data_IF_414896666219
#
_entry.id   IF_414896666219
#
_cell.length_a   1.000
_cell.length_b   1.000
_cell.length_c   1.000
_cell.angle_alpha   90.00
_cell.angle_beta   90.00
_cell.angle_gamma   90.00
#
_symmetry.space_group_name_H-M   'P 1'
#
loop_
_entity.id
_entity.type
_entity.pdbx_description
1 polymer ?
#
# COMPACT_ATOMS: atom_id res chain seq x y z
N UNK A 1 -16.76 -34.69 0.08
CA UNK A 1 -17.62 -33.50 -1.22
C UNK A 1 -16.74 -33.74 -2.39
N UNK A 2 -17.28 -34.21 -3.60
CA UNK A 2 -16.81 -34.24 -4.79
C UNK A 2 -17.21 -32.71 -5.23
N UNK A 3 -15.63 -32.49 -6.57
CA UNK A 3 -15.90 -31.26 -6.89
C UNK A 3 -16.95 -31.00 -7.80
N UNK A 4 -17.57 -30.35 -7.93
CA UNK A 4 -18.47 -29.81 -8.91
C UNK A 4 -20.02 -29.64 -7.94
N UNK A 5 -19.93 -30.04 -6.89
CA UNK A 5 -21.13 -30.13 -5.63
C UNK A 5 -21.44 -29.23 -4.81
N UNK A 6 -22.70 -28.81 -4.86
CA UNK A 6 -23.19 -27.50 -3.99
C UNK A 6 -22.91 -27.80 -2.41
N UNK A 7 -22.59 -26.92 -1.38
CA UNK A 7 -22.98 -27.47 -0.30
C UNK A 7 -23.69 -25.91 0.24
N UNK A 8 -25.45 -26.18 0.83
CA UNK A 8 -25.87 -24.84 1.62
C UNK A 8 -25.36 -24.99 2.73
N UNK A 9 -26.37 -23.40 3.45
CA UNK A 9 -25.96 -23.69 4.61
C UNK A 9 -24.11 -23.14 5.50
N UNK A 10 -23.34 -22.79 5.02
CA UNK A 10 -21.89 -22.37 5.33
C UNK A 10 -21.72 -20.78 5.97
N UNK A 11 -21.34 -20.92 7.27
CA UNK A 11 -21.70 -19.88 7.88
C UNK A 11 -20.61 -19.24 8.13
N UNK A 12 -19.81 -18.20 7.68
CA UNK A 12 -18.89 -17.48 7.59
C UNK A 12 -18.36 -16.67 8.38
N UNK A 13 -17.35 -17.24 9.09
CA UNK A 13 -16.99 -17.13 10.86
C UNK A 13 -15.49 -16.22 10.77
N UNK A 14 -14.79 -16.15 9.46
CA UNK A 14 -13.81 -15.01 9.53
C UNK A 14 -13.21 -14.67 8.18
N UNK A 15 -12.24 -14.18 8.31
CA UNK A 15 -11.35 -13.59 7.05
C UNK A 15 -10.07 -14.70 6.97
N UNK A 16 -9.86 -15.26 5.67
CA UNK A 16 -8.49 -15.90 5.32
C UNK A 16 -8.10 -15.42 4.38
N UNK A 17 -6.75 -14.88 4.00
CA UNK A 17 -5.71 -14.80 2.91
C UNK A 17 -6.02 -14.32 1.77
N UNK A 18 -5.48 -13.05 1.27
CA UNK A 18 -5.57 -12.84 0.03
C UNK A 18 -7.05 -12.50 -0.15
N UNK A 19 -8.03 -12.07 1.08
CA UNK A 19 -9.09 -11.38 0.56
C UNK A 19 -11.05 -12.46 0.29
N UNK A 20 -9.95 -14.35 0.64
CA UNK A 20 -10.99 -15.10 1.12
C UNK A 20 -11.53 -14.95 2.38
N UNK A 21 -13.10 -15.54 2.58
CA UNK A 21 -13.45 -15.80 3.64
C UNK A 21 -14.07 -17.33 3.96
N UNK A 22 -13.20 -17.62 5.62
CA UNK A 22 -13.84 -18.82 5.90
C UNK A 22 -14.70 -18.98 6.47
N UNK A 23 -15.77 -20.24 5.83
CA UNK A 23 -16.70 -20.27 6.38
C UNK A 23 -16.64 -22.18 6.90
N UNK A 24 -17.75 -22.25 8.34
CA UNK A 24 -17.55 -23.72 8.97
C UNK A 24 -19.47 -24.13 8.24
N UNK A 25 -19.13 -25.50 8.48
CA UNK A 25 -20.60 -26.74 8.73
C UNK A 25 -19.70 -28.00 8.84
N UNK A 26 -20.83 -28.25 9.75
CA UNK A 26 -20.43 -30.30 10.44
C UNK A 26 -18.68 -30.12 10.82
N UNK A 27 -18.15 -29.20 10.94
CA UNK A 27 -16.87 -29.48 11.82
C UNK A 27 -16.11 -28.96 10.27
N UNK A 28 -16.30 -28.91 9.11
CA UNK A 28 -15.29 -28.81 7.79
C UNK A 28 -15.14 -26.87 7.30
N UNK A 29 -14.04 -26.88 7.50
CA UNK A 29 -13.30 -25.65 6.83
C UNK A 29 -13.70 -25.30 5.15
N UNK A 30 -14.52 -24.63 4.91
CA UNK A 30 -14.80 -23.90 3.89
C UNK A 30 -13.81 -22.75 2.99
N UNK A 31 -13.32 -22.20 2.28
CA UNK A 31 -12.80 -20.92 1.36
C UNK A 31 -13.67 -20.53 0.36
N UNK A 32 -14.11 -19.17 0.15
CA UNK A 32 -15.00 -18.95 -0.87
C UNK A 32 -14.39 -17.00 -0.92
N UNK A 33 -14.54 -15.92 -1.98
CA UNK A 33 -14.90 -14.67 -1.88
C UNK A 33 -16.03 -14.15 -2.10
N UNK A 34 -16.41 -13.00 -1.78
CA UNK A 34 -18.00 -12.28 -2.27
C UNK A 34 -18.95 -12.67 -1.06
N UNK A 35 -18.20 -13.32 -0.43
CA UNK A 35 -19.47 -12.99 1.12
C UNK A 35 -18.43 -12.12 2.42
N UNK A 36 -18.89 -11.75 3.55
CA UNK A 36 -18.56 -10.96 4.72
C UNK A 36 -18.77 -12.03 5.59
N UNK A 37 -18.03 -12.46 7.05
CA UNK A 37 -18.30 -12.64 8.33
C UNK A 37 -20.00 -12.74 9.14
N UNK A 38 -20.76 -13.21 9.67
CA UNK A 38 -22.01 -13.46 9.30
C UNK A 38 -23.13 -13.75 8.49
N UNK A 39 -22.47 -13.99 7.10
CA UNK A 39 -23.12 -14.24 5.81
C UNK A 39 -22.92 -16.17 5.97
N UNK A 40 -24.39 -16.38 5.68
CA UNK A 40 -24.45 -18.12 5.44
C UNK A 40 -25.11 -18.01 3.80
N UNK A 41 -24.21 -19.04 3.41
CA UNK A 41 -23.95 -19.53 1.86
C UNK A 41 -23.82 -20.25 0.95
N UNK A 42 -24.10 -20.88 0.19
CA UNK A 42 -23.83 -22.25 -0.66
C UNK A 42 -22.76 -21.66 -1.58
N UNK A 43 -21.59 -22.67 -1.53
CA UNK A 43 -20.45 -22.70 -2.12
C UNK A 43 -20.57 -23.85 -3.06
N UNK A 44 -20.03 -23.94 -4.38
CA UNK A 44 -19.85 -24.67 -5.43
C UNK A 44 -18.48 -25.46 -4.85
N UNK A 45 -18.14 -26.18 -4.48
CA UNK A 45 -16.55 -26.57 -4.45
C UNK A 45 -16.13 -26.87 -5.86
N UNK A 46 -14.44 -26.28 -5.41
CA UNK A 46 -14.12 -26.65 -7.18
C UNK A 46 -12.54 -27.33 -6.50
N UNK A 47 -12.13 -27.10 -5.58
CA UNK A 47 -11.06 -27.63 -4.69
C UNK A 47 -11.17 -28.50 -3.52
N UNK A 48 -10.65 -29.48 -3.41
CA UNK A 48 -10.95 -30.06 -1.68
C UNK A 48 -9.70 -30.92 -0.98
N UNK A 49 -9.32 -30.25 -0.57
CA UNK A 49 -7.96 -30.56 0.35
C UNK A 49 -8.46 -31.02 1.49
N UNK A 50 -7.43 -31.54 2.62
CA UNK A 50 -7.17 -32.05 3.88
C UNK A 50 -8.04 -31.67 4.86
N UNK A 51 -7.80 -30.32 5.44
CA UNK A 51 -8.17 -29.36 5.95
C UNK A 51 -9.24 -28.57 5.43
N UNK A 52 -9.29 -28.16 4.19
CA UNK A 52 -10.15 -27.15 3.71
C UNK A 52 -11.14 -28.03 2.69
N UNK A 53 -11.87 -27.21 1.86
CA UNK A 53 -12.71 -27.04 0.51
C UNK A 53 -13.07 -25.53 0.21
N UNK A 54 -12.32 -25.46 -0.64
CA UNK A 54 -11.92 -24.37 -1.87
C UNK A 54 -13.65 -23.82 -2.23
N UNK A 55 -14.57 -23.40 -3.11
CA UNK A 55 -15.77 -23.08 -3.90
C UNK A 55 -15.34 -21.84 -4.73
N UNK A 56 -16.57 -21.84 -5.19
CA UNK A 56 -17.00 -20.74 -5.68
C UNK A 56 -18.42 -20.73 -5.03
N UNK A 57 -18.78 -18.97 -4.59
CA UNK A 57 -20.04 -18.70 -3.89
C UNK A 57 -21.16 -18.69 -5.01
N UNK A 58 -22.03 -18.94 -4.57
CA UNK A 58 -23.26 -19.74 -5.61
C UNK A 58 -24.58 -18.14 -4.80
N UNK A 59 -24.82 -18.47 -4.16
CA UNK A 59 -25.77 -17.80 -3.18
C UNK A 59 -25.25 -17.08 -1.65
N UNK A 60 -25.88 -16.04 -1.37
CA UNK A 60 -26.13 -15.73 0.12
C UNK A 60 -27.68 -15.72 0.39
N UNK A 61 -27.58 -17.04 1.31
CA UNK A 61 -28.57 -17.42 1.92
C UNK A 61 -29.14 -17.03 3.16
N UNK A 62 -28.32 -15.93 3.60
CA UNK A 62 -28.90 -15.11 5.00
C UNK A 62 -27.85 -14.09 5.08
N UNK A 63 -27.93 -12.86 4.75
CA UNK A 63 -27.03 -11.30 5.25
C UNK A 63 -26.55 -11.49 6.52
N UNK A 64 -25.49 -11.20 6.63
CA UNK A 64 -24.97 -10.35 8.10
C UNK A 64 -25.54 -9.07 8.28
N UNK A 65 -25.73 -9.03 9.58
CA UNK A 65 -25.85 -7.64 10.28
C UNK A 65 -25.22 -7.00 10.23
N UNK A 66 -23.56 -7.01 9.69
CA UNK A 66 -22.80 -5.83 9.17
C UNK A 66 -22.69 -5.84 7.81
N UNK A 67 -23.67 -6.00 7.19
CA UNK A 67 -23.43 -5.77 5.60
C UNK A 67 -23.78 -4.35 5.75
N UNK A 68 -23.42 -3.59 4.41
CA UNK A 68 -23.67 -2.60 4.20
C UNK A 68 -23.75 -2.69 2.51
N UNK A 69 -24.43 -1.90 1.96
CA UNK A 69 -24.15 -1.41 0.83
C UNK A 69 -23.03 -0.36 0.15
N UNK A 70 -22.47 -1.04 -0.82
CA UNK A 70 -21.16 -0.47 -1.28
C UNK A 70 -21.28 1.09 -2.07
N UNK A 71 -20.81 2.20 -1.58
CA UNK A 71 -21.00 3.60 -2.06
C UNK A 71 -20.16 3.60 -3.82
N UNK A 72 -19.41 2.51 -4.21
CA UNK A 72 -19.11 2.03 -5.73
C UNK A 72 -20.19 1.20 -6.45
N UNK A 73 -20.14 1.84 -7.52
CA UNK A 73 -21.01 0.82 -8.16
C UNK A 73 -19.92 -0.32 -9.05
N UNK A 74 -18.79 0.24 -9.27
CA UNK A 74 -17.75 -0.90 -9.65
C UNK A 74 -17.37 -1.94 -8.52
N UNK A 75 -17.54 -1.66 -7.18
CA UNK A 75 -17.02 -2.47 -6.18
C UNK A 75 -17.70 -4.03 -6.59
N UNK A 76 -17.91 -5.18 -7.16
CA UNK A 76 -18.18 -6.06 -7.84
C UNK A 76 -17.30 -6.70 -8.41
N UNK A 77 -16.88 -5.86 -9.39
CA UNK A 77 -16.07 -6.21 -10.16
C UNK A 77 -14.21 -5.36 -10.66
N UNK A 78 -14.61 -4.62 -9.48
CA UNK A 78 -12.95 -3.50 -9.48
C UNK A 78 -12.34 -4.52 -8.04
N UNK A 79 -10.84 -4.34 -8.59
CA UNK A 79 -9.87 -5.04 -7.99
C UNK A 79 -9.53 -4.27 -6.25
N UNK A 80 -9.97 -2.59 -7.06
CA UNK A 80 -9.39 -1.55 -5.42
C UNK A 80 -9.40 -1.73 -4.37
N UNK A 81 -11.10 -2.46 -3.77
CA UNK A 81 -11.56 -2.54 -2.76
C UNK A 81 -12.11 -3.98 -2.41
N UNK A 82 -11.92 -4.79 -1.47
CA UNK A 82 -12.66 -5.71 -1.20
C UNK A 82 -13.61 -5.98 -0.12
N UNK A 83 -13.85 -5.03 0.84
CA UNK A 83 -14.95 -4.68 2.12
C UNK A 83 -15.94 -3.82 2.30
N UNK A 84 -16.14 -2.85 0.59
CA UNK A 84 -16.99 -1.59 1.27
C UNK A 84 -18.54 -2.65 1.28
N UNK A 85 -18.78 -3.79 1.03
CA UNK A 85 -19.93 -4.06 1.78
C UNK A 85 -19.91 -4.95 3.27
N UNK A 86 -19.23 -4.21 3.66
CA UNK A 86 -18.81 -4.64 5.33
C UNK A 86 -18.68 -3.22 5.76
N UNK A 87 -19.43 -2.82 7.16
CA UNK A 87 -19.89 -1.79 8.00
C UNK A 87 -18.12 -1.56 8.35
N UNK A 88 -17.54 -0.68 8.47
CA UNK A 88 -16.31 -0.06 8.88
C UNK A 88 -15.56 -0.59 10.50
N UNK A 89 -16.56 -0.59 11.68
CA UNK A 89 -16.18 -0.60 12.58
C UNK A 89 -16.14 -2.65 12.61
N UNK A 90 -16.74 -3.42 11.91
CA UNK A 90 -16.49 -5.01 11.96
C UNK A 90 -14.71 -5.19 10.64
N UNK A 91 -14.77 -4.11 9.80
CA UNK A 91 -13.68 -4.12 8.77
C UNK A 91 -12.63 -4.00 9.77
N UNK A 92 -12.30 -2.88 10.81
CA UNK A 92 -11.02 -2.95 11.95
C UNK A 92 -10.87 -3.82 13.23
N UNK A 93 -12.15 -4.17 13.77
CA UNK A 93 -12.35 -5.24 14.49
C UNK A 93 -11.24 -6.36 13.68
N UNK A 94 -11.83 -7.03 12.67
CA UNK A 94 -11.17 -7.86 11.67
C UNK A 94 -9.69 -7.96 11.49
N UNK A 95 -9.19 -6.69 11.05
CA UNK A 95 -7.49 -6.64 11.22
C UNK A 95 -6.87 -6.18 12.13
N UNK A 96 -7.35 -5.83 13.05
CA UNK A 96 -7.13 -5.96 14.38
C UNK A 96 -7.06 -7.68 15.48
N UNK A 97 -8.53 -7.95 15.04
CA UNK A 97 -7.75 -10.02 15.13
C UNK A 97 -7.12 -10.57 14.75
N UNK A 98 -7.01 -10.43 13.26
CA UNK A 98 -6.00 -10.92 12.06
C UNK A 98 -4.19 -10.54 12.42
N UNK A 99 -4.04 -9.44 12.83
CA UNK A 99 -2.80 -8.84 13.60
C UNK A 99 -2.83 -9.67 14.61
N UNK A 100 -3.32 -9.91 16.04
CA UNK A 100 -3.32 -10.71 17.15
C UNK A 100 -3.45 -11.81 16.82
N UNK A 101 -3.87 -12.66 16.01
CA UNK A 101 -3.76 -14.35 15.73
C UNK A 101 -2.52 -14.71 15.04
N UNK A 102 -2.06 -13.88 14.50
CA UNK A 102 -0.49 -13.49 13.61
C UNK A 102 0.46 -13.60 14.56
N UNK A 103 0.56 -12.29 15.73
CA UNK A 103 1.87 -12.47 16.72
C UNK A 103 1.56 -13.75 17.26
N UNK A 104 0.56 -14.16 18.25
CA UNK A 104 0.10 -15.24 18.57
C UNK A 104 0.83 -16.55 18.07
N UNK A 105 0.08 -17.00 16.99
CA UNK A 105 0.19 -18.39 15.98
C UNK A 105 1.82 -18.49 15.51
N UNK A 106 2.27 -17.49 14.61
CA UNK A 106 3.59 -17.51 13.83
C UNK A 106 4.39 -16.82 15.19
N UNK A 107 4.25 -15.46 15.73
CA UNK A 107 5.51 -14.98 16.54
C UNK A 107 5.77 -15.87 18.03
N UNK A 108 4.48 -16.40 18.51
CA UNK A 108 4.67 -17.51 19.66
C UNK A 108 4.41 -16.62 20.53
N UNK A 109 3.84 -15.53 20.64
CA UNK A 109 3.64 -14.18 21.70
C UNK A 109 2.81 -14.31 22.59
N UNK A 110 2.68 -14.78 23.44
CA UNK A 110 1.45 -15.30 24.39
C UNK A 110 0.52 -13.84 25.47
N UNK A 111 1.31 -13.62 26.14
CA UNK A 111 1.50 -12.03 26.81
C UNK A 111 1.57 -10.82 25.94
N UNK A 112 0.48 -10.86 24.97
CA UNK A 112 0.58 -9.54 24.04
C UNK A 112 0.12 -8.27 24.24
N UNK A 113 0.48 -7.50 25.26
CA UNK A 113 0.24 -5.87 24.92
C UNK A 113 -0.06 -5.69 23.99
N UNK A 114 -1.26 -5.18 23.62
CA UNK A 114 -1.69 -4.26 21.97
C UNK A 114 -2.41 -2.95 22.96
N UNK A 115 -1.88 -2.06 21.78
CA UNK A 115 -3.10 -1.08 21.73
C UNK A 115 -4.62 -1.31 20.91
N UNK A 116 -5.54 -0.89 20.65
CA UNK A 116 -6.33 -0.67 20.07
C UNK A 116 -6.65 -0.23 18.93
N UNK A 117 -6.78 -0.93 17.80
CA UNK A 117 -6.24 -0.23 16.00
C UNK A 117 -6.76 1.11 15.90
N UNK A 118 -5.90 1.51 15.64
CA UNK A 118 -5.77 3.06 14.84
C UNK A 118 -6.70 2.90 13.72
N UNK A 119 -7.99 3.11 13.60
CA UNK A 119 -9.23 3.57 12.47
C UNK A 119 -8.77 4.33 11.75
N UNK A 120 -8.79 4.84 10.41
CA UNK A 120 -8.74 5.64 10.00
C UNK A 120 -9.92 6.66 10.20
N UNK A 121 -9.66 7.86 9.83
CA UNK A 121 -10.97 9.10 10.20
C UNK A 121 -11.98 9.25 9.18
N UNK A 122 -10.81 8.85 7.92
CA UNK A 122 -11.60 9.27 6.41
C UNK A 122 -11.76 7.95 6.18
N UNK A 123 -12.49 7.35 5.17
CA UNK A 123 -12.30 5.79 4.66
C UNK A 123 -12.70 5.50 3.28
N UNK A 124 -13.21 7.21 3.12
CA UNK A 124 -13.01 7.40 1.53
C UNK A 124 -12.48 8.37 0.99
N UNK A 125 -11.60 8.84 0.42
CA UNK A 125 -11.33 9.91 -0.20
C UNK A 125 -9.60 10.28 0.19
N UNK A 126 -9.35 9.35 0.67
CA UNK A 126 -7.72 9.25 1.51
C UNK A 126 -6.84 8.78 0.79
N UNK A 127 -7.02 8.33 -0.50
CA UNK A 127 -6.08 8.11 -1.38
C UNK A 127 -5.31 8.98 -2.20
N UNK A 128 -3.68 9.22 -1.82
CA UNK A 128 -3.08 10.28 -2.68
C UNK A 128 -2.73 9.91 -3.86
N UNK A 129 -2.62 8.68 -4.16
CA UNK A 129 -1.94 7.80 -5.32
C UNK A 129 -2.76 6.96 -6.28
N UNK A 130 -2.99 6.98 -7.46
CA UNK A 130 -3.60 6.41 -8.19
C UNK A 130 -2.89 6.23 -9.68
N UNK A 131 -3.02 4.78 -10.16
CA UNK A 131 -2.77 4.40 -11.34
C UNK A 131 -3.66 3.77 -12.11
N UNK A 132 -4.12 4.34 -13.41
CA UNK A 132 -5.10 3.98 -13.90
C UNK A 132 -4.97 3.47 -15.43
N UNK A 133 -5.18 2.16 -16.41
CA UNK A 133 -4.59 1.99 -17.19
C UNK A 133 -5.64 1.76 -18.38
N UNK A 134 -4.92 2.33 -19.66
CA UNK A 134 -5.68 2.63 -20.79
C UNK A 134 -6.02 1.31 -21.67
N UNK A 135 -7.20 0.89 -22.27
CA UNK A 135 -6.92 0.23 -22.67
C UNK A 135 -8.14 -0.03 -24.13
N UNK A 136 -7.65 -0.57 -25.38
CA UNK A 136 -8.63 -0.62 -26.39
C UNK A 136 -10.26 -1.17 -26.68
N UNK A 137 -10.16 -2.53 -25.75
CA UNK A 137 -11.02 -3.24 -25.03
C UNK A 137 -11.35 -2.80 -23.80
N UNK A 138 -12.54 -2.61 -23.41
CA UNK A 138 -12.84 -2.71 -21.94
C UNK A 138 -13.05 -4.25 -21.61
N UNK A 139 -12.82 -4.84 -19.96
CA UNK A 139 -14.01 -5.68 -19.88
C UNK A 139 -15.60 -5.49 -20.18
N UNK A 140 -15.97 -6.25 -20.39
CA UNK A 140 -18.25 -6.82 -20.00
C UNK A 140 -17.71 -7.37 -18.47
N UNK A 141 -19.10 -6.31 -17.94
CA UNK A 141 -19.55 -7.77 -17.02
C UNK A 141 -20.45 -8.74 -17.24
N UNK A 142 -20.74 -9.72 -16.99
CA UNK A 142 -21.75 -11.07 -17.40
C UNK A 142 -22.86 -10.58 -17.49
N UNK A 143 -23.58 -9.66 -17.33
CA UNK A 143 -25.03 -8.98 -17.49
C UNK A 143 -25.13 -8.20 -18.78
N UNK A 144 -23.48 -7.67 -18.90
CA UNK A 144 -23.45 -6.94 -20.47
C UNK A 144 -22.37 -8.18 -21.32
N UNK A 145 -22.55 -9.13 -21.20
CA UNK A 145 -22.06 -9.91 -22.31
C UNK A 145 -23.39 -11.12 -22.57
N UNK A 146 -24.34 -10.65 -21.78
CA UNK A 146 -25.56 -11.40 -22.15
C UNK A 146 -26.49 -10.59 -23.50
N UNK A 147 -26.11 -8.83 -23.74
CA UNK A 147 -26.78 -8.61 -24.77
C UNK A 147 -25.75 -8.09 -25.37
N UNK A 148 -26.35 -8.80 -26.54
CA UNK A 148 -25.70 -9.08 -28.38
C UNK A 148 -25.30 -7.85 -28.74
N UNK A 149 -25.67 -6.66 -28.32
CA UNK A 149 -26.05 -4.99 -28.74
C UNK A 149 -24.45 -4.04 -28.11
N UNK A 150 -23.88 -5.09 -27.45
CA UNK A 150 -22.76 -4.42 -26.16
C UNK A 150 -21.60 -4.81 -26.87
N UNK A 151 -20.87 -3.27 -27.44
CA UNK A 151 -19.94 -3.52 -28.15
C UNK A 151 -18.49 -3.12 -26.87
N UNK A 152 -17.10 -4.09 -27.13
CA UNK A 152 -16.20 -3.90 -26.37
C UNK A 152 -15.55 -2.20 -26.92
N UNK A 153 -15.62 -0.90 -26.12
CA UNK A 153 -15.31 0.46 -25.94
C UNK A 153 -13.75 0.44 -25.33
N UNK A 154 -13.43 1.54 -25.82
CA UNK A 154 -12.22 2.00 -25.13
C UNK A 154 -12.05 2.05 -23.88
N UNK A 155 -11.40 1.91 -22.53
CA UNK A 155 -11.51 2.35 -21.34
C UNK A 155 -10.70 2.68 -20.73
N UNK A 156 -10.50 3.94 -19.50
CA UNK A 156 -9.20 3.86 -18.77
C UNK A 156 -9.92 3.66 -17.09
N UNK A 157 -9.09 2.83 -16.67
CA UNK A 157 -9.33 1.95 -15.15
C UNK A 157 -8.50 1.02 -14.75
N UNK A 158 -9.56 0.58 -13.94
CA UNK A 158 -8.46 -0.56 -12.93
C UNK A 158 -8.55 -2.35 -13.67
N UNK A 159 -7.51 -3.16 -13.48
CA UNK A 159 -7.54 -4.60 -13.86
C UNK A 159 -8.40 -5.11 -13.70
N UNK A 160 -9.56 -6.17 -13.71
CA UNK A 160 -10.36 -7.09 -13.02
C UNK A 160 -9.36 -7.88 -12.33
N UNK A 161 -9.85 -8.49 -11.32
CA UNK A 161 -8.67 -9.61 -10.75
C UNK A 161 -8.36 -10.88 -11.21
N UNK A 162 -7.09 -11.07 -11.10
CA UNK A 162 -6.38 -12.39 -11.76
C UNK A 162 -6.72 -12.07 -13.44
N UNK A 163 -6.43 -11.20 -13.91
CA UNK A 163 -6.40 -10.92 -15.42
C UNK A 163 -5.80 -9.34 -15.82
N UNK A 164 -4.52 -9.52 -16.40
CA UNK A 164 -4.24 -8.61 -16.68
C UNK A 164 -4.36 -7.66 -17.59
N UNK A 165 -5.35 -8.44 -18.84
CA UNK A 165 -5.85 -7.76 -19.84
C UNK A 165 -7.43 -7.23 -19.69
N UNK A 166 -7.46 -7.67 -18.85
CA UNK A 166 -9.22 -7.27 -18.78
C UNK A 166 -9.07 -5.99 -17.82
N UNK A 167 -9.62 -4.56 -18.14
CA UNK A 167 -9.68 -2.95 -17.71
C UNK A 167 -11.04 -3.34 -17.49
N UNK A 168 -11.49 -2.86 -16.66
CA UNK A 168 -13.30 -2.39 -16.25
C UNK A 168 -12.60 -0.67 -16.30
N UNK A 169 -13.87 -0.21 -17.27
CA UNK A 169 -14.12 1.06 -16.88
C UNK A 169 -14.40 2.25 -15.72
N UNK A 170 -13.81 2.90 -15.34
CA UNK A 170 -13.88 3.36 -14.17
C UNK A 170 -14.74 4.91 -14.29
N UNK A 171 -15.81 5.07 -13.82
CA UNK A 171 -16.31 6.51 -14.00
C UNK A 171 -16.25 7.11 -12.52
N UNK A 172 -16.34 6.51 -11.56
CA UNK A 172 -16.05 7.30 -9.97
C UNK A 172 -15.40 6.30 -9.55
N UNK A 173 -14.16 7.06 -8.58
CA UNK A 173 -13.50 6.29 -7.41
C UNK A 173 -13.30 7.11 -6.30
N UNK A 174 -14.27 6.08 -5.22
CA UNK A 174 -14.17 6.89 -3.78
C UNK A 174 -13.32 7.01 -2.80
N UNK A 175 -12.11 6.08 -3.57
CA UNK A 175 -10.80 6.61 -2.97
C UNK A 175 -10.06 7.60 -3.06
N UNK A 176 -10.39 8.33 -4.09
CA UNK A 176 -9.93 9.65 -4.30
C UNK A 176 -11.15 10.64 -4.64
N UNK A 177 -10.51 12.01 -4.02
CA UNK A 177 -12.14 12.81 -4.09
C UNK A 177 -12.18 13.31 -5.64
N UNK A 178 -13.28 14.33 -5.68
CA UNK A 178 -13.52 14.65 -7.41
C UNK A 178 -12.06 15.06 -8.17
N UNK A 179 -11.75 15.83 -7.73
CA UNK A 179 -10.34 16.39 -8.59
C UNK A 179 -9.93 15.27 -10.02
N UNK A 180 -9.42 14.37 -9.32
CA UNK A 180 -8.52 13.24 -10.27
C UNK A 180 -10.00 12.21 -11.03
N UNK A 181 -11.09 12.39 -9.96
CA UNK A 181 -11.96 11.43 -10.74
C UNK A 181 -12.06 12.42 -12.28
N UNK A 182 -12.40 13.83 -12.23
CA UNK A 182 -12.86 14.99 -13.16
C UNK A 182 -11.72 15.01 -13.94
N UNK A 183 -10.41 14.71 -13.61
CA UNK A 183 -8.99 14.74 -14.57
C UNK A 183 -9.34 13.69 -14.86
N UNK A 184 -9.56 12.32 -15.04
CA UNK A 184 -9.85 11.15 -15.50
C UNK A 184 -10.50 10.82 -16.53
N UNK A 185 -11.61 11.56 -16.16
CA UNK A 185 -12.63 11.76 -16.96
C UNK A 185 -12.67 12.33 -18.32
N UNK A 186 -11.90 13.85 -18.24
CA UNK A 186 -11.42 14.62 -19.19
C UNK A 186 -10.15 14.00 -20.14
N UNK A 187 -9.45 13.29 -19.39
CA UNK A 187 -8.21 12.90 -20.49
C UNK A 187 -8.85 11.52 -20.95
N UNK A 188 -9.66 10.61 -20.55
CA UNK A 188 -10.42 10.08 -21.48
C UNK A 188 -10.76 10.58 -22.59
N UNK A 189 -11.76 11.32 -22.16
CA UNK A 189 -12.93 12.35 -23.16
C UNK A 189 -11.76 12.62 -24.63
N UNK A 190 -11.12 13.42 -24.11
CA UNK A 190 -10.15 14.18 -24.96
C UNK A 190 -9.82 13.40 -25.79
N UNK A 191 -9.01 12.69 -25.37
CA UNK A 191 -8.40 11.66 -25.73
C UNK A 191 -8.81 10.51 -27.17
N UNK A 192 -10.34 10.35 -26.73
CA UNK A 192 -10.85 9.79 -27.84
C UNK A 192 -11.52 10.10 -28.50
N UNK A 193 -11.51 11.76 -28.63
CA UNK A 193 -11.71 13.41 -29.30
C UNK A 193 -11.00 13.36 -30.86
N UNK A 194 -9.94 13.20 -29.57
CA UNK A 194 -8.59 13.33 -30.59
C UNK A 194 -8.09 12.42 -31.52
N UNK A 195 -8.74 11.01 -31.33
CA UNK A 195 -8.17 9.88 -31.99
C UNK A 195 -7.21 9.07 -31.57
N UNK A 196 -6.55 9.58 -30.58
CA UNK A 196 -5.29 8.80 -29.80
C UNK A 196 -6.09 7.21 -29.52
N UNK A 197 -4.86 6.10 -29.97
CA UNK A 197 -5.16 5.17 -29.65
C UNK A 197 -4.64 5.20 -28.62
N UNK A 198 -5.47 3.78 -28.05
CA UNK A 198 -5.61 3.41 -26.30
C UNK A 198 -4.74 1.96 -26.59
N UNK A 199 -3.51 1.99 -25.53
CA UNK A 199 -3.25 0.49 -25.57
C UNK A 199 -3.91 -1.39 -26.28
N UNK A 200 -3.45 -1.87 -26.43
CA UNK A 200 -3.88 -3.35 -26.47
C UNK A 200 -2.91 -3.90 -26.34
N UNK A 201 -2.86 -4.90 -25.13
CA UNK A 201 -2.11 -5.08 -24.39
C UNK A 201 -1.69 -6.72 -24.78
N UNK A 202 -2.61 -7.07 -25.96
CA UNK A 202 -1.78 -8.62 -26.56
C UNK A 202 -1.04 -8.08 -27.74
N UNK A 203 -2.08 -7.35 -28.62
CA UNK A 203 -1.58 -7.02 -29.91
C UNK A 203 -0.24 -5.54 -29.73
N UNK A 204 0.26 -5.56 -28.44
CA UNK A 204 1.08 -4.56 -28.60
C UNK A 204 0.86 -3.00 -29.42
N UNK A 205 -0.31 -2.92 -29.66
CA UNK A 205 -0.69 -1.23 -30.49
C UNK A 205 -1.22 -0.49 -29.66
N UNK A 206 -1.08 1.19 -29.77
CA UNK A 206 -2.25 1.73 -29.08
C UNK A 206 -1.11 2.90 -28.21
N UNK A 207 -1.29 4.10 -28.26
CA UNK A 207 -0.45 5.16 -27.53
C UNK A 207 -0.59 5.60 -26.18
N UNK A 208 -2.13 5.51 -25.51
CA UNK A 208 -2.04 5.64 -24.32
C UNK A 208 -1.80 4.58 -23.61
N UNK A 209 -1.23 4.38 -22.31
CA UNK A 209 -0.66 2.82 -21.59
C UNK A 209 -1.12 3.46 -20.32
N UNK A 210 -1.00 4.38 -19.72
CA UNK A 210 -1.21 4.30 -18.16
C UNK A 210 -1.51 5.87 -17.95
N UNK A 211 -1.80 6.21 -16.74
CA UNK A 211 -2.18 7.66 -16.10
C UNK A 211 -1.91 7.13 -14.86
N UNK A 212 -0.85 8.30 -14.03
CA UNK A 212 -0.85 8.12 -12.43
C UNK A 212 -1.39 9.72 -12.04
N UNK A 213 -2.29 9.13 -11.11
CA UNK A 213 -2.92 10.83 -10.38
C UNK A 213 -1.99 10.84 -9.24
N UNK A 214 -1.59 11.46 -9.07
CA UNK A 214 -1.33 11.62 -7.20
C UNK A 214 -1.52 13.18 -7.19
N UNK A 215 -1.58 13.36 -5.69
CA UNK A 215 -1.89 14.75 -5.25
C UNK A 215 -1.04 14.66 -3.56
N UNK A 216 -0.88 15.87 -2.89
CA UNK A 216 -0.76 16.07 -1.66
C UNK A 216 -2.11 16.96 -0.79
N UNK A 217 -1.25 17.29 0.53
CA UNK A 217 -2.75 17.65 1.20
C UNK A 217 -2.97 18.82 1.37
N UNK A 218 -2.09 19.73 0.62
CA UNK A 218 -2.14 21.19 0.09
C UNK A 218 -3.14 21.32 -1.44
N UNK A 219 -3.68 20.22 -1.97
CA UNK A 219 -4.70 19.81 -3.39
C UNK A 219 -3.80 20.16 -4.48
N UNK A 220 -1.85 19.74 -4.26
CA UNK A 220 -1.55 19.80 -5.41
C UNK A 220 -1.46 18.36 -6.41
N UNK A 221 -1.69 18.64 -7.69
CA UNK A 221 -1.38 17.59 -8.10
C UNK A 221 -0.09 17.26 -9.10
N UNK A 222 0.30 16.04 -9.14
CA UNK A 222 1.18 15.76 -9.92
C UNK A 222 0.38 14.33 -11.12
N UNK A 223 0.83 14.25 -12.36
CA UNK A 223 0.33 13.85 -13.24
C UNK A 223 1.44 13.66 -14.30
N UNK A 224 1.46 11.88 -14.38
CA UNK A 224 2.03 11.16 -14.95
C UNK A 224 1.61 10.31 -15.93
N UNK A 225 1.91 10.72 -17.29
CA UNK A 225 1.02 10.34 -18.43
C UNK A 225 2.31 9.37 -19.15
N UNK A 226 1.93 7.63 -18.78
CA UNK A 226 2.81 6.78 -19.45
C UNK A 226 1.83 6.28 -20.88
N UNK A 227 3.00 6.69 -22.31
CA UNK A 227 2.44 6.23 -23.44
C UNK A 227 3.63 5.70 -24.23
N UNK A 228 2.82 5.34 -25.45
CA UNK A 228 4.26 3.77 -26.12
C UNK A 228 5.16 4.76 -26.93
N UNK A 229 4.44 5.90 -27.49
CA UNK A 229 5.10 7.24 -28.31
C UNK A 229 4.56 8.16 -28.24
N UNK A 230 5.46 9.36 -28.11
CA UNK A 230 4.94 10.76 -27.84
C UNK A 230 4.36 11.35 -29.63
N UNK A 231 3.48 12.07 -29.31
CA UNK A 231 2.95 12.34 -30.79
C UNK A 231 2.34 13.59 -30.66
N UNK A 232 2.20 14.49 -32.01
CA UNK A 232 1.73 16.15 -31.72
C UNK A 232 0.04 16.18 -30.97
N UNK A 233 -0.38 14.73 -31.14
CA UNK A 233 -1.64 14.94 -30.96
C UNK A 233 -1.91 14.58 -29.23
N UNK A 234 -0.93 13.68 -28.49
CA UNK A 234 -0.56 14.00 -27.25
C UNK A 234 -0.47 15.08 -26.82
N UNK A 235 0.76 15.66 -27.12
CA UNK A 235 0.89 17.49 -26.57
C UNK A 235 -0.29 17.98 -26.44
N UNK A 236 -0.64 18.25 -27.49
CA UNK A 236 -2.14 18.89 -27.68
C UNK A 236 -2.84 18.44 -26.33
N UNK A 237 -3.35 17.05 -25.70
CA UNK A 237 -4.31 16.24 -24.90
C UNK A 237 -3.39 17.42 -23.72
N UNK A 238 -2.19 17.18 -23.38
CA UNK A 238 -1.09 17.62 -22.66
C UNK A 238 -1.29 19.35 -22.10
N UNK A 239 -1.29 20.22 -22.96
CA UNK A 239 -1.33 20.92 -22.56
C UNK A 239 -3.10 21.75 -22.72
N UNK A 240 -3.90 20.99 -23.40
CA UNK A 240 -5.44 20.73 -22.53
C UNK A 240 -5.40 20.77 -21.02
N UNK A 241 -5.21 19.72 -21.26
CA UNK A 241 -5.04 19.60 -19.25
C UNK A 241 -4.43 20.49 -18.96
N UNK A 242 -2.85 20.99 -18.63
CA UNK A 242 -2.12 21.97 -17.86
C UNK A 242 -3.41 23.19 -18.00
N UNK A 243 -4.04 23.70 -18.78
CA UNK A 243 -4.54 24.98 -19.26
C UNK A 243 -6.38 24.65 -18.35
N UNK A 244 -6.53 23.86 -18.65
CA UNK A 244 -8.14 23.35 -17.79
C UNK A 244 -8.13 22.91 -16.18
N UNK A 245 -6.76 22.51 -16.09
CA UNK A 245 -6.81 21.96 -14.06
C UNK A 245 -5.22 22.33 -13.84
N UNK A 246 -5.70 23.87 -13.23
CA UNK A 246 -4.45 24.62 -12.43
C UNK A 246 -3.66 24.09 -11.08
N UNK A 247 -4.42 22.70 -10.71
CA UNK A 247 -4.32 22.52 -9.87
C UNK A 247 -2.93 21.22 -9.92
N UNK A 248 -3.01 21.14 -11.30
CA UNK A 248 -1.84 19.87 -12.17
C UNK A 248 -0.38 21.50 -11.94
N UNK A 249 0.71 21.21 -10.79
CA UNK A 249 1.67 21.62 -10.10
C UNK A 249 2.65 21.14 -10.98
N UNK A 250 2.42 19.63 -11.23
CA UNK A 250 3.59 18.79 -11.64
C UNK A 250 3.15 17.49 -13.19
N UNK A 251 2.90 17.66 -14.57
CA UNK A 251 3.09 16.99 -15.69
C UNK A 251 4.02 16.86 -16.32
N UNK A 252 4.43 15.19 -16.01
CA UNK A 252 5.20 14.44 -16.89
C UNK A 252 5.14 13.43 -17.66
N UNK A 253 5.47 13.41 -19.00
CA UNK A 253 5.46 12.05 -19.41
C UNK A 253 6.86 11.27 -19.57
N UNK A 254 6.10 9.93 -19.31
CA UNK A 254 6.97 8.68 -19.69
C UNK A 254 7.01 8.22 -20.80
N UNK A 255 7.99 7.87 -21.72
CA UNK A 255 7.65 6.96 -23.04
C UNK A 255 8.00 5.34 -22.32
N UNK A 256 7.09 4.72 -22.60
CA UNK A 256 7.53 2.91 -22.36
C UNK A 256 7.13 2.48 -23.44
N UNK A 257 8.02 2.21 -24.77
CA UNK A 257 7.99 1.35 -25.72
C UNK A 257 8.07 -0.38 -25.21
N UNK A 258 8.07 -0.41 -23.96
CA UNK A 258 8.16 -2.23 -23.55
C UNK A 258 6.88 -3.14 -23.95
N UNK A 259 6.93 -4.27 -23.94
CA UNK A 259 5.89 -4.96 -23.80
C UNK A 259 5.52 -4.91 -22.34
N UNK A 260 5.86 -4.78 -21.54
CA UNK A 260 5.72 -4.88 -19.88
C UNK A 260 5.41 -3.52 -19.70
N UNK A 261 4.16 -3.35 -18.39
CA UNK A 261 3.87 -2.01 -17.57
C UNK A 261 4.38 -1.42 -16.92
N UNK A 262 6.02 -2.06 -16.43
CA UNK A 262 7.07 -1.08 -16.05
C UNK A 262 7.15 -0.06 -16.42
N UNK A 263 7.72 1.09 -15.76
CA UNK A 263 8.29 1.84 -16.28
C UNK A 263 8.95 3.12 -15.20
N UNK A 264 9.30 2.08 -14.37
CA UNK A 264 10.49 2.98 -13.14
C UNK A 264 11.68 2.80 -13.99
N UNK A 265 11.89 2.08 -14.84
CA UNK A 265 13.45 2.20 -15.58
C UNK A 265 13.55 3.19 -16.70
N UNK A 266 12.22 3.85 -16.75
CA UNK A 266 11.85 4.76 -18.22
C UNK A 266 12.35 6.47 -17.79
N UNK A 267 13.08 7.23 -18.78
CA UNK A 267 13.25 8.67 -18.41
C UNK A 267 11.58 9.00 -18.25
N UNK A 268 11.72 10.30 -16.99
CA UNK A 268 10.62 10.72 -17.37
C UNK A 268 10.94 12.45 -17.63
N UNK A 269 9.87 12.99 -18.32
CA UNK A 269 10.54 14.25 -18.73
C UNK A 269 8.91 14.92 -18.44
N UNK A 270 9.49 16.51 -17.53
CA UNK A 270 8.72 17.63 -17.30
C UNK A 270 8.26 17.82 -18.26
N UNK A 271 6.57 17.87 -18.12
CA UNK A 271 5.78 18.98 -20.21
C UNK A 271 5.88 20.14 -19.18
N UNK A 272 4.93 19.71 -18.06
CA UNK A 272 4.79 21.40 -17.79
C UNK A 272 4.91 21.50 -15.59
N UNK A 273 5.22 22.74 -15.44
CA UNK A 273 4.85 23.13 -13.50
C UNK A 273 6.18 22.64 -12.98
N UNK A 274 6.21 22.30 -11.89
CA UNK A 274 7.14 21.94 -11.08
C UNK A 274 7.42 20.28 -11.25
N UNK A 275 8.80 20.34 -10.65
CA UNK A 275 9.35 19.18 -10.81
C UNK A 275 9.38 17.74 -9.83
N UNK A 276 7.94 18.41 -8.96
CA UNK A 276 7.84 17.28 -7.70
C UNK A 276 6.38 18.31 -6.96
N UNK A 277 5.94 17.96 -6.32
CA UNK A 277 5.00 18.45 -5.37
C UNK A 277 5.92 18.14 -3.76
N UNK A 278 5.05 18.66 -2.28
CA UNK A 278 5.83 18.52 -1.69
C UNK A 278 4.54 18.49 -0.48
N UNK A 279 4.80 17.16 0.33
CA UNK A 279 3.88 16.70 1.22
C UNK A 279 3.83 17.06 2.72
N UNK A 280 3.51 17.79 3.66
CA UNK A 280 3.76 18.03 4.64
C UNK A 280 3.46 16.99 5.89
N UNK A 281 4.23 16.56 6.91
CA UNK A 281 3.86 16.41 7.90
C UNK A 281 4.13 17.15 9.06
N UNK A 282 3.41 17.39 10.00
CA UNK A 282 3.77 17.68 11.34
C UNK A 282 3.64 16.79 12.87
N UNK A 283 5.39 17.10 12.95
CA UNK A 283 5.29 16.21 14.71
C UNK A 283 4.72 16.36 15.44
N UNK A 284 4.68 15.50 16.02
CA UNK A 284 3.50 15.74 17.60
C UNK A 284 4.37 16.20 18.58
N UNK A 285 3.51 17.07 19.76
CA UNK A 285 3.48 17.98 20.63
C UNK A 285 4.38 19.77 20.04
N UNK A 286 3.74 19.83 18.89
CA UNK A 286 4.11 21.58 18.15
C UNK A 286 5.76 21.22 18.27
N UNK A 287 6.05 20.28 17.88
CA UNK A 287 7.87 19.89 17.06
C UNK A 287 7.81 20.60 16.07
N UNK A 288 7.41 20.91 15.34
CA UNK A 288 7.17 21.45 14.33
C UNK A 288 6.90 20.52 12.78
N UNK A 289 7.30 20.71 11.39
CA UNK A 289 7.17 19.97 10.16
C UNK A 289 8.15 19.43 9.86
N UNK A 290 8.11 18.24 9.27
CA UNK A 290 8.90 18.21 7.83
C UNK A 290 8.28 18.04 6.37
N UNK A 291 8.93 18.40 5.37
CA UNK A 291 8.44 18.59 4.10
C UNK A 291 9.18 17.62 3.46
N UNK A 292 8.55 16.81 2.89
CA UNK A 292 8.78 15.83 1.98
C UNK A 292 8.98 16.03 0.42
N UNK A 293 9.83 16.22 -0.48
CA UNK A 293 9.55 16.43 -1.88
C UNK A 293 9.29 15.27 -2.55
N UNK A 294 7.89 14.90 -3.16
CA UNK A 294 7.87 13.52 -4.21
C UNK A 294 8.09 14.12 -5.76
N UNK A 295 8.72 13.25 -6.14
CA UNK A 295 8.81 13.49 -7.78
C UNK A 295 7.82 12.05 -8.39
N UNK A 296 8.29 11.94 -9.89
CA UNK A 296 7.38 10.98 -10.69
C UNK A 296 7.59 9.98 -9.91
N UNK A 297 8.43 9.20 -9.97
CA UNK A 297 9.15 8.10 -9.06
C UNK A 297 8.87 7.48 -7.68
N UNK A 298 8.88 8.34 -7.14
CA UNK A 298 9.38 8.31 -5.50
C UNK A 298 8.35 8.06 -4.83
N UNK A 299 8.63 6.91 -3.98
CA UNK A 299 7.44 6.16 -3.17
C UNK A 299 6.97 7.07 -2.11
N UNK A 300 5.85 7.31 -1.77
CA UNK A 300 5.74 7.63 -0.49
C UNK A 300 4.11 7.14 -0.01
N UNK A 301 3.74 7.00 0.95
CA UNK A 301 2.60 6.55 1.84
C UNK A 301 1.23 7.17 0.88
N UNK A 302 0.65 6.15 0.74
CA UNK A 302 -0.91 6.21 0.08
C UNK A 302 -2.08 6.74 0.35
N UNK A 303 -2.01 6.78 2.14
CA UNK A 303 -2.34 7.68 2.64
C UNK A 303 -1.90 8.72 3.58
N UNK A 304 -1.69 9.89 3.17
CA UNK A 304 -1.04 11.24 4.28
C UNK A 304 -1.09 11.08 5.77
N UNK A 305 -2.66 11.10 6.13
CA UNK A 305 -3.30 11.14 7.15
C UNK A 305 -3.00 10.13 8.21
N UNK A 306 -3.51 9.12 7.11
CA UNK A 306 -2.36 7.60 8.40
C UNK A 306 -1.32 7.84 8.11
N UNK A 307 -0.55 7.95 7.36
CA UNK A 307 0.92 7.70 7.71
C UNK A 307 1.66 9.05 8.62
N UNK A 308 0.88 9.77 8.67
CA UNK A 308 1.05 10.87 9.53
C UNK A 308 0.92 10.43 11.05
N UNK A 309 0.02 9.59 10.97
CA UNK A 309 -0.36 9.11 12.48
C UNK A 309 0.29 7.60 12.99
N UNK A 310 1.02 6.91 11.82
CA UNK A 310 1.39 5.96 11.59
C UNK A 310 2.70 6.40 12.37
N UNK A 311 3.47 7.26 12.01
CA UNK A 311 5.14 8.27 11.80
C UNK A 311 5.06 8.70 13.76
N UNK A 312 3.90 9.35 13.89
CA UNK A 312 3.45 9.77 15.74
C UNK A 312 3.95 8.56 16.72
N UNK A 313 3.43 7.49 16.04
CA UNK A 313 3.55 6.00 16.91
C UNK A 313 4.84 5.95 17.05
N UNK A 314 5.97 5.72 15.41
CA UNK A 314 7.01 5.50 15.75
C UNK A 314 8.12 6.44 16.61
N UNK A 315 7.33 8.09 16.24
CA UNK A 315 7.81 8.89 17.12
C UNK A 315 7.80 8.82 18.60
N UNK A 316 7.18 8.50 19.27
CA UNK A 316 6.62 8.45 20.33
C UNK A 316 7.12 7.06 21.21
N UNK A 317 7.00 6.01 20.38
CA UNK A 317 7.35 4.82 20.51
C UNK A 317 8.88 4.71 20.81
N UNK A 318 9.56 5.36 19.86
CA UNK A 318 11.11 5.03 19.53
C UNK A 318 11.88 5.44 20.96
N UNK A 319 11.20 6.45 21.47
CA UNK A 319 12.17 6.84 23.07
C UNK A 319 13.34 7.32 23.18
N UNK A 320 13.50 8.13 21.93
CA UNK A 320 14.68 8.49 21.57
C UNK A 320 15.27 10.00 22.53
N UNK A 321 16.96 9.51 23.17
CA UNK A 321 17.53 10.20 23.60
C UNK A 321 18.51 11.38 22.73
N UNK A 322 18.41 12.68 23.11
CA UNK A 322 19.26 13.64 22.35
C UNK A 322 20.99 12.99 22.08
N UNK A 323 21.12 11.91 22.47
CA UNK A 323 22.42 11.28 22.70
C UNK A 323 22.53 10.17 22.17
N UNK A 324 21.51 9.73 21.49
CA UNK A 324 21.27 8.34 20.50
C UNK A 324 21.64 8.69 19.38
N UNK A 325 22.58 7.44 19.00
CA UNK A 325 22.29 7.32 17.21
C UNK A 325 21.11 6.09 16.96
N UNK A 326 20.19 6.64 15.86
CA UNK A 326 19.34 6.29 15.51
C UNK A 326 19.72 5.56 13.96
N UNK A 327 19.48 4.32 13.86
CA UNK A 327 19.09 3.34 12.80
C UNK A 327 17.59 3.50 11.76
N UNK A 328 17.41 3.70 10.64
CA UNK A 328 16.40 3.71 10.19
C UNK A 328 16.97 2.53 8.77
N UNK A 329 15.72 1.16 9.05
CA UNK A 329 16.36 0.73 7.60
C UNK A 329 15.12 0.55 7.09
N UNK A 330 15.12 0.70 5.85
CA UNK A 330 14.50 0.26 4.24
C UNK A 330 14.01 2.25 4.38
N UNK A 331 14.77 3.01 4.60
CA UNK A 331 14.25 4.10 4.66
C UNK A 331 13.46 4.83 3.25
N UNK A 332 13.73 4.92 2.60
CA UNK A 332 13.44 5.22 1.23
C UNK A 332 13.60 6.64 1.18
N UNK A 333 12.72 7.59 0.76
CA UNK A 333 13.09 8.56 0.67
C UNK A 333 13.77 9.50 2.43
N UNK A 334 13.73 8.61 2.80
CA UNK A 334 14.16 9.24 4.35
C UNK A 334 13.15 9.75 5.44
N UNK A 335 11.84 9.05 5.33
CA UNK A 335 10.31 9.65 5.77
C UNK A 335 10.37 9.57 6.81
N UNK A 336 10.81 8.44 7.55
CA UNK A 336 10.88 8.34 9.17
C UNK A 336 11.77 8.76 9.75
N UNK A 337 13.19 8.63 9.42
CA UNK A 337 14.69 9.11 9.43
C UNK A 337 14.51 10.58 9.89
N UNK A 338 13.84 11.17 8.88
CA UNK A 338 13.74 13.02 9.18
C UNK A 338 12.40 12.93 9.66
N UNK A 339 11.71 11.98 9.90
CA UNK A 339 10.61 12.90 11.21
C UNK A 339 10.91 12.65 12.36
N UNK A 340 11.97 12.08 12.71
CA UNK A 340 12.64 11.21 13.73
C UNK A 340 13.81 12.10 14.50
N UNK A 341 14.13 12.69 13.12
CA UNK A 341 16.12 13.74 13.38
C UNK A 341 16.04 14.37 14.76
N UNK A 342 15.34 15.35 14.75
CA UNK A 342 15.11 16.63 15.97
C UNK A 342 15.45 15.56 17.06
N UNK A 343 15.08 14.50 17.38
CA UNK A 343 15.34 13.67 18.96
C UNK A 343 17.06 13.12 18.49
N UNK A 344 17.42 13.07 17.87
CA UNK A 344 18.19 12.23 17.89
C UNK A 344 19.57 12.47 17.90
N UNK A 345 21.24 12.41 18.31
CA UNK A 345 22.04 13.04 17.84
C UNK A 345 22.19 13.04 16.77
N UNK A 346 21.87 11.64 16.43
CA UNK A 346 23.07 11.32 14.69
C UNK A 346 21.38 10.13 14.28
N UNK A 347 21.43 10.10 12.90
CA UNK A 347 20.54 9.40 12.51
C UNK A 347 21.36 8.38 10.77
N UNK A 348 21.07 7.45 11.15
CA UNK A 348 21.82 6.62 9.63
C UNK A 348 20.42 5.68 9.22
N UNK A 349 20.08 6.47 7.87
CA UNK A 349 19.05 5.56 7.25
C UNK A 349 19.64 4.82 6.32
N UNK A 350 19.44 3.61 5.86
CA UNK A 350 19.69 2.28 4.79
C UNK A 350 18.94 1.94 3.85
N UNK A 351 18.96 2.01 2.20
CA UNK A 351 18.24 2.20 1.49
C UNK A 351 18.72 1.23 0.35
N UNK A 352 17.87 0.49 -0.14
CA UNK A 352 18.38 -0.84 -1.38
C UNK A 352 18.65 0.32 -2.57
N UNK A 353 17.51 1.19 -2.94
CA UNK A 353 17.49 2.33 -4.20
C UNK A 353 18.08 3.44 -4.09
N UNK A 354 19.36 3.27 -4.66
CA UNK A 354 19.83 4.45 -4.78
C UNK A 354 19.35 5.83 -5.13
N UNK A 355 18.46 6.01 -5.82
CA UNK A 355 17.81 6.97 -6.19
C UNK A 355 16.51 7.44 -5.06
N UNK A 356 16.10 6.50 -4.41
CA UNK A 356 15.45 7.01 -2.62
C UNK A 356 16.40 7.85 -1.96
N UNK A 357 17.61 7.27 -2.12
CA UNK A 357 18.70 7.93 -0.93
C UNK A 357 19.20 9.17 -1.49
N UNK A 358 18.67 9.66 -3.00
CA UNK A 358 19.42 11.24 -3.46
C UNK A 358 18.02 11.85 -2.89
N UNK A 359 16.61 11.29 -3.34
CA UNK A 359 15.65 11.95 -2.61
C UNK A 359 16.09 12.11 -1.33
N UNK A 360 16.10 11.28 -0.15
CA UNK A 360 16.26 11.79 1.24
C UNK A 360 17.38 12.63 1.34
N UNK A 361 18.48 12.50 0.76
CA UNK A 361 19.55 13.80 0.89
C UNK A 361 18.72 15.32 0.55
N UNK A 362 17.82 15.52 -0.45
CA UNK A 362 17.02 16.62 -1.18
C UNK A 362 15.92 17.07 0.09
N UNK A 363 15.78 16.05 0.55
CA UNK A 363 14.60 16.52 1.97
C UNK A 363 15.37 16.65 2.92
N UNK A 364 16.46 16.12 3.62
CA UNK A 364 17.35 16.53 4.50
C UNK A 364 17.45 17.82 4.62
N UNK A 365 18.23 18.56 3.31
CA UNK A 365 18.44 19.74 2.61
C UNK A 365 16.92 20.83 2.92
N UNK A 366 16.37 19.95 2.45
CA UNK A 366 14.79 20.86 2.57
C UNK A 366 14.64 21.40 4.10
N UNK A 367 14.70 20.37 4.55
CA UNK A 367 14.20 20.57 6.11
C UNK A 367 15.19 21.77 7.12
N UNK A 368 16.37 21.42 6.42
CA UNK A 368 18.16 21.75 7.23
C UNK A 368 18.50 21.06 8.54
N UNK A 369 18.14 19.52 7.94
CA UNK A 369 18.34 18.46 8.95
C UNK A 369 19.67 17.80 8.63
N UNK A 370 20.40 17.97 9.12
CA UNK A 370 21.83 18.17 9.31
C UNK A 370 22.78 16.59 9.83
N UNK A 371 21.90 16.43 10.84
CA UNK A 371 22.42 15.37 11.97
C UNK A 371 21.82 13.77 10.59
N UNK A 372 21.37 13.61 9.79
CA UNK A 372 20.93 12.42 9.03
C UNK A 372 22.08 12.38 8.31
N UNK A 373 22.61 10.89 8.16
CA UNK A 373 23.52 10.70 7.20
C UNK A 373 22.88 8.84 6.34
N UNK A 374 22.41 8.60 4.87
CA UNK A 374 21.95 8.20 4.04
C UNK A 374 22.94 7.34 3.24
N UNK A 375 22.82 5.91 3.27
CA UNK A 375 23.96 4.78 2.93
C UNK A 375 22.80 4.37 2.00
N UNK A 376 22.83 3.85 0.42
CA UNK A 376 22.88 2.80 -0.83
C UNK A 376 23.51 1.45 -0.40
N UNK A 377 22.85 0.56 -0.85
CA UNK A 377 22.87 -0.68 -0.92
C UNK A 377 21.99 -1.90 0.16
N UNK A 378 22.00 -2.94 -0.34
CA UNK A 378 21.58 -4.06 0.65
C UNK A 378 21.87 -3.87 1.79
N UNK A 379 20.82 -3.81 3.25
CA UNK A 379 20.92 -4.00 4.08
C UNK A 379 22.24 -5.19 4.75
N UNK A 380 21.96 -6.13 4.59
CA UNK A 380 22.82 -7.33 4.61
C UNK A 380 24.29 -7.45 4.55
N UNK A 381 24.55 -6.32 3.41
CA UNK A 381 26.13 -5.99 2.73
C UNK A 381 26.34 -4.82 3.79
N UNK A 382 25.92 -3.68 3.96
CA UNK A 382 25.84 -2.53 4.32
C UNK A 382 26.13 -2.53 5.43
N UNK A 383 25.16 -3.49 6.96
CA UNK A 383 25.56 -3.85 7.84
C UNK A 383 26.65 -4.36 8.26
N UNK A 384 27.82 -4.12 8.19
CA UNK A 384 29.18 -4.59 8.57
C UNK A 384 29.54 -4.46 10.07
N UNK A 385 30.46 -5.12 10.87
CA UNK A 385 31.11 -4.65 11.93
C UNK A 385 32.04 -3.36 11.58
N UNK A 386 32.49 -3.25 10.36
CA UNK A 386 33.29 -2.07 9.72
C UNK A 386 32.13 -1.06 9.90
N UNK A 387 31.15 -0.90 9.41
CA UNK A 387 29.91 0.20 9.18
C UNK A 387 29.18 0.72 11.32
N UNK A 388 29.35 -0.53 11.41
CA UNK A 388 28.70 -0.09 13.04
C UNK A 388 30.37 0.83 13.64
N UNK A 389 31.60 0.41 13.45
CA UNK A 389 32.41 1.25 14.27
C UNK A 389 32.81 2.89 13.35
N UNK A 390 32.44 3.00 12.27
CA UNK A 390 32.18 4.06 11.24
C UNK A 390 30.93 4.80 11.61
N UNK A 391 29.90 4.44 12.04
CA UNK A 391 28.57 5.25 12.17
C UNK A 391 28.34 5.26 14.09
N UNK A 392 28.71 4.11 14.55
CA UNK A 392 28.28 4.33 16.17
C UNK A 392 27.45 2.81 15.93
N UNK A 393 27.04 2.00 16.85
CA UNK A 393 25.84 1.06 17.03
C UNK A 393 24.73 1.90 17.23
N UNK A 394 23.78 1.20 16.52
CA UNK A 394 22.69 2.25 16.96
C UNK A 394 22.11 1.45 18.53
N UNK A 395 21.28 2.83 18.97
CA UNK A 395 20.59 2.58 20.52
C UNK A 395 19.25 2.47 20.33
N UNK A 396 19.00 2.69 18.96
CA UNK A 396 17.69 3.13 18.87
C UNK A 396 17.43 2.29 17.55
N UNK A 397 16.65 1.22 16.87
CA UNK A 397 16.79 0.96 15.48
C UNK A 397 14.99 0.95 14.80
N UNK A 398 14.85 1.89 13.93
CA UNK A 398 13.55 1.62 13.10
C UNK A 398 13.46 0.76 12.11
N UNK A 399 12.72 -0.07 11.41
CA UNK A 399 12.55 -0.81 10.45
C UNK A 399 11.28 -1.11 9.65
N UNK A 400 10.74 -0.42 8.20
CA UNK A 400 9.92 -0.27 7.31
C UNK A 400 9.86 -1.57 6.48
N UNK A 401 10.63 -2.73 6.54
CA UNK A 401 10.71 -3.54 4.90
C UNK A 401 9.13 -3.88 4.83
N UNK A 402 9.88 -4.25 3.32
CA UNK A 402 8.75 -4.68 2.23
C UNK A 402 7.83 -5.90 2.54
N UNK A 403 6.82 -6.48 2.22
CA UNK A 403 5.71 -7.48 2.52
C UNK A 403 6.58 -8.88 3.00
N UNK A 404 7.65 -8.80 2.54
CA UNK A 404 8.81 -10.17 2.42
C UNK A 404 9.05 -10.16 4.16
N UNK A 405 9.25 -9.08 4.45
CA UNK A 405 10.09 -8.56 5.70
C UNK A 405 11.18 -8.67 5.64
N UNK A 406 12.17 -8.57 7.06
CA UNK A 406 13.49 -8.62 6.77
C UNK A 406 13.98 -10.17 6.47
N UNK A 407 15.39 -9.86 5.92
CA UNK A 407 16.16 -11.30 5.43
C UNK A 407 17.28 -11.30 6.73
N UNK A 408 17.15 -13.15 7.04
CA UNK A 408 17.64 -13.45 8.07
C UNK A 408 18.62 -12.93 8.73
N UNK A 409 19.59 -12.92 7.27
CA UNK A 409 20.87 -12.00 7.63
C UNK A 409 21.18 -10.53 8.32
N UNK A 410 20.21 -9.71 7.65
CA UNK A 410 19.71 -8.57 8.43
C UNK A 410 19.50 -8.52 10.08
N UNK A 411 18.64 -9.60 10.16
CA UNK A 411 17.87 -10.03 11.85
C UNK A 411 19.20 -10.20 12.50
N UNK A 412 20.00 -11.32 11.99
CA UNK A 412 21.42 -11.27 12.33
C UNK A 412 22.55 -10.63 12.39
N UNK A 413 22.47 -9.32 12.11
CA UNK A 413 23.32 -7.77 12.08
C UNK A 413 22.04 -7.20 13.07
N UNK A 414 21.12 -7.32 13.20
CA UNK A 414 20.52 -6.90 14.09
C UNK A 414 20.59 -6.94 15.53
N UNK A 415 20.46 -8.39 15.91
CA UNK A 415 20.97 -8.74 17.20
C UNK A 415 22.55 -8.96 17.63
N UNK A 416 23.32 -9.00 16.17
CA UNK A 416 24.74 -8.19 17.10
C UNK A 416 24.48 -6.93 16.79
N UNK A 417 24.25 -6.27 16.79
CA UNK A 417 24.42 -4.62 17.09
C UNK A 417 23.64 -4.53 18.32
N UNK A 418 22.60 -5.25 18.97
CA UNK A 418 22.07 -4.98 20.39
C UNK A 418 21.21 -3.71 20.29
N UNK A 419 20.74 -3.30 19.43
CA UNK A 419 19.98 -1.83 19.89
C UNK A 419 18.59 -2.12 21.22
N UNK A 420 18.92 -0.80 22.17
CA UNK A 420 18.07 -0.84 23.16
C UNK A 420 16.79 -0.95 22.82
N UNK A 421 16.63 -0.85 22.08
CA UNK A 421 15.09 -0.48 21.11
C UNK A 421 14.75 -0.62 19.59
N UNK A 422 14.15 -1.30 19.44
CA UNK A 422 13.40 -1.23 18.18
C UNK A 422 12.04 -1.34 17.70
N UNK A 423 11.42 -0.39 16.94
CA UNK A 423 10.58 0.18 16.56
C UNK A 423 10.43 -0.53 15.15
N UNK A 424 9.49 -1.29 15.42
CA UNK A 424 9.13 -2.39 13.50
C UNK A 424 7.84 -2.35 13.27
N UNK A 425 7.80 -1.66 11.74
CA UNK A 425 6.28 -1.01 11.21
C UNK A 425 6.53 -2.03 9.90
N UNK A 426 5.38 -2.60 10.08
CA UNK A 426 4.68 -3.36 8.71
C UNK A 426 3.75 -4.00 8.07
N UNK A 427 3.52 -3.95 6.55
CA UNK A 427 2.37 -4.31 6.11
C UNK A 427 2.10 -5.40 6.15
N UNK A 428 2.96 -6.58 6.63
CA UNK A 428 2.24 -8.00 6.45
C UNK A 428 2.48 -8.51 8.24
N UNK A 429 1.78 -8.37 8.65
CA UNK A 429 1.59 -9.05 10.45
C UNK A 429 2.33 -10.05 10.35
N UNK A 430 2.02 -11.54 9.37
CA UNK A 430 2.82 -12.89 9.63
C UNK A 430 4.13 -12.40 8.92
N UNK A 431 4.74 -11.75 8.36
CA UNK A 431 6.19 -11.71 8.15
C UNK A 431 7.03 -10.74 9.05
N UNK A 432 6.23 -10.06 9.96
CA UNK A 432 6.34 -9.58 10.93
C UNK A 432 6.74 -10.36 12.42
N UNK A 433 5.80 -11.03 12.56
CA UNK A 433 5.62 -12.11 13.69
C UNK A 433 6.85 -12.96 13.10
N UNK A 434 6.55 -13.52 12.14
CA UNK A 434 8.09 -14.32 11.82
C UNK A 434 9.53 -13.89 12.16
N UNK A 435 9.37 -12.90 11.94
CA UNK A 435 10.96 -12.02 12.06
C UNK A 435 11.25 -11.61 13.59
N UNK A 436 10.04 -11.90 14.73
CA UNK A 436 10.15 -11.44 15.88
C UNK A 436 10.51 -12.29 16.70
N UNK A 437 9.78 -13.76 15.87
CA UNK A 437 10.11 -14.70 16.48
C UNK A 437 11.73 -15.47 16.13
N UNK A 438 12.36 -14.68 15.57
CA UNK A 438 13.76 -15.23 15.13
C UNK A 438 14.98 -13.94 16.21
N UNK A 439 13.78 -13.53 16.81
CA UNK A 439 14.84 -12.31 17.69
C UNK A 439 14.00 -12.41 19.16
N UNK A 440 13.08 -13.32 19.33
CA UNK A 440 12.29 -13.23 20.81
C UNK A 440 13.43 -13.80 21.81
N UNK A 441 14.77 -14.54 21.54
CA UNK A 441 15.73 -14.70 22.33
C UNK A 441 16.82 -14.19 23.28
N UNK A 442 16.72 -12.60 22.82
CA UNK A 442 17.38 -11.20 23.23
C UNK A 442 16.20 -10.36 23.38
N UNK A 443 15.18 -10.38 22.70
CA UNK A 443 14.00 -8.85 22.94
C UNK A 443 12.76 -9.27 23.00
N UNK A 444 12.11 -8.89 23.95
CA UNK A 444 10.53 -9.10 24.63
C UNK A 444 9.71 -8.07 24.04
N UNK A 445 8.41 -8.26 23.26
CA UNK A 445 7.85 -7.71 22.28
C UNK A 445 6.86 -6.98 23.69
N UNK A 446 6.97 -5.24 23.83
CA UNK A 446 6.56 -4.06 24.85
C UNK A 446 5.21 -4.62 24.79
N UNK A 447 4.65 -4.05 23.25
CA UNK A 447 3.20 -3.55 22.97
C UNK A 447 3.09 -3.67 21.22
N UNK A 448 1.62 -3.72 20.95
CA UNK A 448 2.02 -3.23 19.06
C UNK A 448 0.73 -2.51 19.25
N UNK A 449 0.74 -1.90 17.55
CA UNK A 449 -0.38 -1.28 17.37
C UNK A 449 -1.00 -1.45 15.72
N UNK A 450 -1.94 -2.23 15.84
CA UNK A 450 -2.28 -2.26 13.91
C UNK A 450 -2.87 -1.08 13.95
N UNK A 451 -2.33 -0.16 12.80
CA UNK A 451 -2.88 0.70 12.21
C UNK A 451 -4.02 0.68 10.49
N UNK A 452 -4.68 1.11 10.79
CA UNK A 452 -5.43 1.42 9.50
C UNK A 452 -5.19 1.92 8.71
N UNK A 453 -4.05 1.80 7.54
CA UNK A 453 -3.94 2.94 6.31
C UNK A 453 -4.89 2.49 5.36
N UNK A 454 -5.49 1.28 4.73
CA UNK A 454 -6.56 1.37 3.83
C UNK A 454 -7.66 0.46 3.72
N UNK A 455 -8.50 1.31 4.51
CA UNK A 455 -9.87 1.29 4.66
C UNK A 455 -10.48 0.25 3.54
N UNK A 456 -11.49 -0.52 3.80
CA UNK A 456 -12.41 -0.78 2.42
C UNK A 456 -11.21 -2.08 1.71
N UNK A 457 -10.29 -2.52 2.67
CA UNK A 457 -9.24 -3.52 2.01
C UNK A 457 -8.82 -4.30 3.36
N UNK A 458 -8.15 -5.72 2.82
CA UNK A 458 -7.98 -6.39 4.19
C UNK A 458 -6.75 -6.51 4.40
N UNK A 459 -5.46 -4.65 3.99
CA UNK A 459 -4.59 -4.22 4.36
C UNK A 459 -4.72 -3.75 5.78
N UNK A 460 -3.68 -4.08 6.81
CA UNK A 460 -3.28 -3.59 8.23
C UNK A 460 -1.57 -3.32 7.97
N UNK A 461 -1.42 -2.23 8.35
CA UNK A 461 -0.51 -2.09 8.85
C UNK A 461 -0.31 -2.48 10.49
N UNK A 462 1.22 -2.86 11.10
CA UNK A 462 1.26 -2.99 12.26
C UNK A 462 3.03 -2.32 13.01
N UNK A 463 2.54 -1.67 14.42
CA UNK A 463 3.62 -0.98 14.78
C UNK A 463 3.69 -2.18 15.54
N UNK A 464 5.23 -2.66 15.86
CA UNK A 464 5.78 -2.99 17.27
C UNK A 464 7.21 -2.65 17.56
N UNK A 465 6.81 -2.73 19.29
CA UNK A 465 7.89 -2.57 20.18
C UNK A 465 8.61 -3.37 20.73
N UNK A 466 9.86 -3.20 20.81
CA UNK A 466 10.51 -4.66 21.50
C UNK A 466 11.53 -3.52 22.13
N UNK A 467 12.01 -4.40 23.36
CA UNK A 467 13.12 -4.17 23.73
C UNK A 467 14.36 -5.14 24.10
N UNK A 468 15.54 -4.60 24.53
CA UNK A 468 16.46 -5.94 24.18
C UNK A 468 16.66 -6.24 25.80
N UNK A 469 16.22 -7.70 26.44
CA UNK A 469 16.31 -8.36 27.84
C UNK A 469 17.47 -8.42 28.42
N UNK A 470 17.55 -7.75 29.76
CA UNK A 470 18.54 -7.92 30.10
C UNK A 470 19.14 -9.16 30.78
N UNK A 471 20.41 -9.39 30.57
CA UNK A 471 21.09 -10.41 31.07
C UNK A 471 20.76 -10.81 32.51
N UNK A 472 20.00 -12.20 32.31
CA UNK A 472 19.54 -12.28 33.78
C UNK A 472 17.40 -12.44 33.99
N UNK A 473 16.90 -11.87 32.81
CA UNK A 473 15.30 -11.94 32.44
C UNK A 473 14.82 -13.16 31.86
#
# INVERSE_FOLDING_TARGET
>A
LKKGSTVEGIEIVDIGAKGKVIGKKDGQTFMTSGAIPGDVVSIQIKKSKKNYKEGRLQEIQSFSKERVDPACEHFEHCGGCSWQNMNYPKQIELKERGVLQQMRRIGGIEDLNHLPILGSAETFHYRNKMEFTFVSERYLTPEELSSPDIKKTPALGFHVPGRFDWVLHINNCHLQNDVPNTLRNFIYEEALSAGISFYHPRNQVGIMRNVVLRNNRQGQWMVLMIIKERTDKTDVLYQKMADRFPEIQSLWIIVNSKVNDSFSDCPAELFHGDPHIIERFNRPNNQGSVDYIIGPKSFFQTNSNQAEKLYEIVYNWAGIQPTDTVYDLYSGAGTIALFVAKLAKKVVGVEYVPEAIGDAFKNAQLNGISNCSFYAGDMKDVLTTAFFEENGKPDVLISDPPRAGMHSDVIDRILEAEPKRIVYVSCDPSTQARDIALMKHKYKVVQIQPVDMFPHTSHVENVALLELMEVGD
#
